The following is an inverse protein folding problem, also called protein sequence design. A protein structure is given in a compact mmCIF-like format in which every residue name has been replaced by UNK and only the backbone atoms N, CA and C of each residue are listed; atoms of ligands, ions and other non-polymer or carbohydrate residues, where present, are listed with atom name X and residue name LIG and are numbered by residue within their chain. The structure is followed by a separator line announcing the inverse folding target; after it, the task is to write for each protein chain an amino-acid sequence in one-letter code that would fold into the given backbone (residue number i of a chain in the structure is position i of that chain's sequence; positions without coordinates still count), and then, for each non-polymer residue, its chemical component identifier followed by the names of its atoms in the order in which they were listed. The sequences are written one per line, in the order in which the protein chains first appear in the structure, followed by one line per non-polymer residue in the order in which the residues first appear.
data_IF_986510938629
#
_entry.id   IF_986510938629
#
_cell.length_a   1.000
_cell.length_b   1.000
_cell.length_c   1.000
_cell.angle_alpha   90.00
_cell.angle_beta   90.00
_cell.angle_gamma   90.00
#
_symmetry.space_group_name_H-M   'P 1'
#
loop_
_entity.id
_entity.type
_entity.pdbx_description
1 polymer ?
#
# COMPACT_ATOMS: atom_id res chain seq x y z
N UNK A 1 -7.93 17.55 -54.56
CA UNK A 1 -8.05 17.95 -53.19
C UNK A 1 -7.73 17.09 -52.51
N UNK A 2 -6.53 16.76 -51.91
CA UNK A 2 -5.46 15.95 -51.05
C UNK A 2 -6.33 15.80 -49.34
N UNK A 3 -6.38 14.69 -48.98
CA UNK A 3 -6.83 14.71 -47.76
C UNK A 3 -5.48 14.12 -47.27
N UNK A 4 -4.81 15.14 -46.33
CA UNK A 4 -3.43 14.80 -45.39
C UNK A 4 -4.41 14.01 -44.25
N UNK A 5 -4.43 12.88 -44.07
CA UNK A 5 -4.58 12.12 -42.57
C UNK A 5 -3.07 12.65 -41.88
N UNK A 6 -3.47 13.59 -40.60
CA UNK A 6 -2.61 13.38 -39.71
C UNK A 6 -2.45 12.09 -39.24
N UNK A 7 -1.34 11.48 -39.34
CA UNK A 7 -0.64 10.33 -38.35
C UNK A 7 -1.19 11.09 -36.66
N UNK A 8 -1.54 10.57 -36.42
CA UNK A 8 -1.42 10.75 -34.48
C UNK A 8 -0.47 9.92 -33.92
N UNK A 9 0.58 10.71 -33.61
CA UNK A 9 1.48 10.14 -32.77
C UNK A 9 1.46 10.32 -31.42
N UNK A 10 0.20 9.32 -31.37
CA UNK A 10 -0.10 8.69 -29.30
C UNK A 10 0.98 7.85 -29.47
N UNK A 11 2.06 8.35 -28.51
CA UNK A 11 3.21 7.90 -27.79
C UNK A 11 1.83 6.57 -27.13
N UNK A 12 2.91 5.64 -27.39
CA UNK A 12 2.58 4.39 -27.03
C UNK A 12 2.69 4.50 -25.73
N UNK A 13 1.86 3.96 -24.81
CA UNK A 13 2.02 3.93 -23.10
C UNK A 13 3.19 3.00 -22.94
N UNK A 14 4.50 3.61 -22.28
CA UNK A 14 5.51 3.07 -21.80
C UNK A 14 4.70 1.77 -21.15
N UNK A 15 5.36 0.71 -21.76
CA UNK A 15 5.69 -0.56 -21.14
C UNK A 15 5.58 -0.64 -19.97
N UNK A 16 4.67 -0.87 -18.75
CA UNK A 16 4.56 -0.97 -17.21
C UNK A 16 5.79 -2.32 -17.10
N UNK A 17 6.65 -2.15 -16.85
CA UNK A 17 7.97 -3.42 -16.58
C UNK A 17 7.29 -3.91 -15.45
N UNK A 18 6.86 -5.29 -16.29
CA UNK A 18 6.63 -5.97 -14.39
C UNK A 18 7.39 -6.08 -13.61
N UNK A 19 6.62 -5.87 -12.39
CA UNK A 19 6.64 -4.82 -11.16
C UNK A 19 7.09 -5.88 -10.18
N UNK A 20 8.33 -6.36 -10.47
CA UNK A 20 9.36 -7.07 -9.37
C UNK A 20 10.15 -6.84 -9.15
N UNK A 21 11.01 -5.36 -9.87
CA UNK A 21 12.26 -4.66 -8.98
C UNK A 21 11.78 -3.07 -9.44
N UNK A 22 11.25 -2.55 -8.10
CA UNK A 22 11.00 -1.05 -7.97
C UNK A 22 12.27 -0.98 -7.68
N UNK A 23 12.90 0.42 -8.39
CA UNK A 23 14.11 0.78 -7.32
C UNK A 23 14.09 2.05 -6.45
N UNK A 24 12.90 2.18 -6.30
CA UNK A 24 12.86 3.01 -5.27
C UNK A 24 12.93 2.51 -3.74
N UNK A 25 13.90 3.29 -2.70
CA UNK A 25 14.54 2.66 -1.72
C UNK A 25 14.33 3.88 -0.52
N UNK A 26 14.59 3.78 0.51
CA UNK A 26 14.05 4.44 2.12
C UNK A 26 15.28 3.82 3.14
N UNK A 27 16.41 4.23 3.27
CA UNK A 27 17.71 3.85 4.43
C UNK A 27 17.42 4.99 5.30
N UNK A 28 16.93 4.53 6.42
CA UNK A 28 16.82 5.37 7.86
C UNK A 28 18.17 4.06 9.17
N UNK A 29 18.40 5.69 10.14
CA UNK A 29 19.10 4.54 10.83
C UNK A 29 18.35 5.88 12.14
N UNK A 30 18.27 4.99 13.49
CA UNK A 30 17.64 5.51 14.18
C UNK A 30 19.01 5.74 14.88
N UNK A 31 18.99 6.88 15.58
CA UNK A 31 20.59 8.22 16.22
C UNK A 31 19.80 8.24 17.61
N UNK A 32 20.05 8.48 18.77
CA UNK A 32 19.57 8.88 20.42
C UNK A 32 20.01 10.33 19.59
N UNK A 33 19.33 11.08 20.31
CA UNK A 33 19.87 12.75 20.16
C UNK A 33 20.67 13.23 21.64
N UNK A 34 21.65 13.55 21.84
CA UNK A 34 22.87 14.02 22.97
C UNK A 34 21.95 15.21 24.04
N UNK A 35 21.20 15.98 22.79
CA UNK A 35 20.72 17.51 23.76
C UNK A 35 19.87 17.18 24.56
N UNK A 36 20.54 17.73 26.30
CA UNK A 36 19.56 17.59 27.16
C UNK A 36 18.28 18.44 27.36
N UNK A 37 18.17 19.11 26.21
CA UNK A 37 16.36 19.69 25.98
C UNK A 37 15.77 18.99 24.98
N UNK A 38 16.67 17.89 24.32
CA UNK A 38 15.68 17.29 23.73
C UNK A 38 16.09 15.64 23.12
N UNK A 39 16.26 15.17 24.40
CA UNK A 39 16.82 13.56 24.52
C UNK A 39 15.60 13.12 24.21
N UNK A 40 15.88 12.42 23.07
CA UNK A 40 14.73 11.24 22.38
C UNK A 40 15.58 10.44 21.34
N UNK A 41 14.87 9.59 20.85
CA UNK A 41 15.09 8.74 19.63
C UNK A 41 15.09 9.54 19.07
N UNK A 42 16.11 9.48 17.43
CA UNK A 42 15.20 10.15 16.35
C UNK A 42 15.39 9.40 15.03
N UNK A 43 14.47 9.20 13.82
CA UNK A 43 14.98 8.43 12.89
C UNK A 43 15.42 9.41 11.64
N UNK A 44 16.72 9.15 11.21
CA UNK A 44 17.51 10.27 10.51
C UNK A 44 18.06 9.33 8.89
N UNK A 45 17.10 9.65 8.36
CA UNK A 45 16.84 9.02 6.60
C UNK A 45 18.56 8.92 6.43
N UNK A 46 18.86 8.50 5.54
CA UNK A 46 20.53 8.55 5.25
C UNK A 46 20.72 8.34 3.90
N UNK A 47 19.75 7.77 3.27
CA UNK A 47 19.60 7.32 1.75
C UNK A 47 17.93 7.73 1.29
N UNK A 48 17.65 7.99 0.00
CA UNK A 48 16.36 7.87 -0.36
C UNK A 48 16.41 7.87 -1.70
N UNK A 49 15.74 7.42 -2.46
CA UNK A 49 15.44 6.69 -4.19
C UNK A 49 13.92 6.72 -4.29
N UNK A 50 13.46 7.83 -4.59
CA UNK A 50 11.57 7.92 -4.65
C UNK A 50 11.33 7.56 -5.68
N UNK A 51 12.38 7.98 -6.53
CA UNK A 51 11.61 7.35 -8.44
C UNK A 51 11.59 6.13 -8.43
N UNK A 52 9.38 5.62 -8.75
CA UNK A 52 9.27 4.55 -9.29
C UNK A 52 9.28 4.74 -10.76
N UNK A 53 9.52 3.46 -11.03
CA UNK A 53 9.14 2.89 -12.53
C UNK A 53 7.53 3.09 -12.71
N UNK A 54 6.41 2.90 -11.78
CA UNK A 54 5.14 2.86 -11.90
C UNK A 54 4.16 4.01 -11.33
N UNK A 55 3.29 3.86 -11.61
CA UNK A 55 2.92 5.27 -11.05
C UNK A 55 2.07 4.59 -9.84
N UNK A 56 2.32 5.53 -8.55
CA UNK A 56 2.12 5.35 -7.38
C UNK A 56 0.65 6.36 -7.07
N UNK A 57 -0.15 5.19 -6.76
CA UNK A 57 -1.59 5.56 -6.42
C UNK A 57 -2.09 4.84 -5.12
N UNK A 58 -3.00 5.61 -4.58
CA UNK A 58 -3.21 5.54 -3.18
C UNK A 58 -4.62 4.07 -3.22
N UNK A 59 -5.46 4.86 -4.57
CA UNK A 59 -5.83 2.77 -4.71
C UNK A 59 -4.97 1.71 -4.91
N UNK A 60 -4.27 1.57 -5.55
CA UNK A 60 -3.32 0.74 -5.72
C UNK A 60 -2.44 0.12 -4.53
N UNK A 61 -2.12 0.72 -3.73
CA UNK A 61 -1.61 0.68 -2.60
C UNK A 61 -2.64 0.08 -1.61
N UNK A 62 -4.04 0.35 -1.55
CA UNK A 62 -4.77 -0.24 -0.18
C UNK A 62 -5.60 -1.34 -1.08
N UNK A 63 -5.47 -1.68 -2.35
CA UNK A 63 -5.49 -3.23 -3.01
C UNK A 63 -4.42 -4.39 -2.97
N UNK A 64 -3.20 -3.52 -2.04
CA UNK A 64 -2.14 -5.18 -1.83
C UNK A 64 -2.72 -5.11 -0.63
N UNK A 65 -3.03 -7.06 -0.33
CA UNK A 65 -3.23 -7.58 0.88
C UNK A 65 -2.69 -7.14 2.07
N UNK A 66 -1.36 -7.01 2.34
CA UNK A 66 -0.74 -6.53 3.29
C UNK A 66 -0.40 -5.33 3.69
N UNK A 67 -1.32 -4.70 3.10
CA UNK A 67 -1.95 -3.35 3.26
C UNK A 67 -3.67 -3.36 3.56
N UNK A 68 -4.35 -4.11 3.53
CA UNK A 68 -5.55 -4.20 4.17
C UNK A 68 -5.58 -4.70 5.66
N UNK A 69 -5.10 -3.33 6.17
CA UNK A 69 -4.79 -3.53 7.61
C UNK A 69 -6.61 -2.92 8.35
N UNK A 70 -7.19 -3.80 8.62
CA UNK A 70 -8.27 -3.02 9.28
C UNK A 70 -7.61 -2.46 10.57
N UNK A 71 -8.03 -1.24 11.02
CA UNK A 71 -7.32 -0.56 12.18
C UNK A 71 -7.92 0.11 13.07
N UNK A 72 -9.29 -0.13 12.87
CA UNK A 72 -10.89 -0.18 14.16
C UNK A 72 -10.24 -1.24 15.07
N UNK A 73 -9.89 -0.73 16.22
CA UNK A 73 -9.94 -1.64 17.62
C UNK A 73 -11.33 -3.00 17.83
N UNK A 74 -12.17 -1.64 18.08
CA UNK A 74 -13.71 -2.76 18.18
C UNK A 74 -13.58 -3.64 17.34
N UNK A 75 -13.47 -3.49 15.48
CA UNK A 75 -14.24 -4.11 14.94
C UNK A 75 -12.71 -5.91 14.74
N UNK A 76 -11.77 -5.70 15.38
CA UNK A 76 -10.61 -6.24 15.80
C UNK A 76 -10.77 -7.01 16.26
N UNK A 77 -11.18 -6.46 17.95
CA UNK A 77 -11.67 -7.06 18.96
C UNK A 77 -13.02 -8.26 18.76
N UNK A 78 -14.24 -7.87 18.01
CA UNK A 78 -14.80 -8.71 17.97
C UNK A 78 -14.65 -10.23 16.98
N UNK A 79 -13.58 -9.66 15.97
CA UNK A 79 -13.33 -10.92 15.30
C UNK A 79 -12.63 -11.67 16.24
N UNK A 80 -11.59 -11.27 16.90
CA UNK A 80 -10.76 -12.29 17.75
C UNK A 80 -11.73 -12.80 18.83
N UNK A 81 -12.35 -12.31 19.37
CA UNK A 81 -13.89 -13.14 20.17
C UNK A 81 -14.24 -14.39 19.51
N UNK A 82 -14.65 -13.80 18.37
CA UNK A 82 -15.23 -14.93 17.32
C UNK A 82 -14.01 -15.70 17.06
N UNK A 83 -13.33 -15.63 17.14
CA UNK A 83 -11.74 -16.53 16.75
C UNK A 83 -11.41 -17.32 17.95
N UNK A 84 -11.36 -16.86 19.40
CA UNK A 84 -11.14 -17.28 20.73
C UNK A 84 -12.49 -18.54 21.18
N UNK A 85 -13.58 -18.23 20.60
CA UNK A 85 -14.86 -18.86 20.85
C UNK A 85 -14.90 -20.29 19.66
N UNK A 86 -13.96 -20.30 18.89
CA UNK A 86 -13.54 -21.48 17.98
C UNK A 86 -14.41 -21.22 16.74
N UNK A 87 -15.47 -20.35 16.32
CA UNK A 87 -15.83 -19.71 14.82
C UNK A 87 -14.73 -19.94 13.73
N UNK A 88 -15.81 -20.57 13.11
CA UNK A 88 -14.83 -21.44 11.41
C UNK A 88 -14.57 -19.57 11.19
N UNK A 89 -13.09 -19.61 10.75
CA UNK A 89 -12.56 -18.31 9.76
C UNK A 89 -13.24 -18.29 8.69
N UNK A 90 -13.96 -19.05 7.80
CA UNK A 90 -14.77 -19.20 6.45
C UNK A 90 -16.03 -18.23 6.76
N UNK A 91 -16.70 -19.15 7.77
CA UNK A 91 -18.03 -18.34 8.43
C UNK A 91 -17.59 -16.55 8.66
N UNK A 92 -16.93 -16.00 9.61
CA UNK A 92 -16.79 -14.78 9.72
C UNK A 92 -15.91 -13.85 8.28
N UNK A 93 -15.29 -14.70 7.21
CA UNK A 93 -15.17 -14.05 6.58
C UNK A 93 -16.32 -13.91 5.41
N UNK A 94 -17.25 -15.03 5.09
CA UNK A 94 -18.19 -14.66 4.27
C UNK A 94 -19.14 -14.22 4.92
N UNK A 95 -19.50 -13.48 6.47
CA UNK A 95 -20.07 -12.88 6.49
C UNK A 95 -19.90 -11.25 6.49
N UNK A 96 -18.35 -11.03 6.61
CA UNK A 96 -18.07 -10.21 6.26
C UNK A 96 -18.43 -9.45 5.04
N UNK A 97 -17.45 -10.33 4.21
CA UNK A 97 -17.94 -10.03 2.77
C UNK A 97 -19.55 -9.83 2.24
N UNK A 98 -20.20 -10.52 2.73
CA UNK A 98 -21.85 -10.07 2.79
C UNK A 98 -21.97 -8.85 3.13
N UNK A 99 -21.54 -8.22 4.46
CA UNK A 99 -22.28 -6.81 4.89
C UNK A 99 -21.50 -6.01 4.61
N UNK A 100 -19.79 -5.96 3.69
CA UNK A 100 -19.46 -4.57 3.28
C UNK A 100 -19.27 -4.92 1.96
N UNK A 101 -19.94 -5.59 0.90
CA UNK A 101 -20.14 -5.60 -0.23
C UNK A 101 -19.00 -5.62 -1.03
N UNK A 102 -17.29 -6.02 -0.31
CA UNK A 102 -16.15 -6.05 -0.82
C UNK A 102 -16.18 -7.75 -1.25
N UNK A 103 -16.78 -7.92 -2.79
CA UNK A 103 -16.63 -9.06 -3.92
C UNK A 103 -15.26 -8.74 -4.29
N UNK A 104 -14.14 -9.63 -3.85
CA UNK A 104 -12.61 -9.77 -4.18
C UNK A 104 -13.53 -10.02 -6.26
#
# INVERSE_FOLDING_TARGET
MERFRAHSTRALPVLQKVGTECPATITAAVTFNPDPNALAYQVKVTSCKAVHNYAVKKRVFRNYASNHKETDEAVVDVVNELRLTGSNPKVILSYLHKTTGMRR
#
